data_IF_835318414958
#
_entry.id   IF_835318414958
#
_cell.length_a   1.000
_cell.length_b   1.000
_cell.length_c   1.000
_cell.angle_alpha   90.00
_cell.angle_beta   90.00
_cell.angle_gamma   90.00
#
_symmetry.space_group_name_H-M   'P 1'
#
loop_
_entity.id
_entity.type
_entity.pdbx_description
1 polymer ?
#
# COMPACT_ATOMS: atom_id res chain seq x y z
N UNK A 1 11.24 7.29 14.87
CA UNK A 1 10.20 6.85 15.16
C UNK A 1 8.56 7.32 14.41
N UNK A 2 8.15 6.10 13.16
CA UNK A 2 7.04 6.06 12.99
C UNK A 2 5.82 6.84 14.17
N UNK A 3 5.49 7.89 13.93
CA UNK A 3 4.63 8.20 14.78
C UNK A 3 2.93 7.83 14.16
N UNK A 4 2.15 6.76 13.90
CA UNK A 4 0.92 7.02 13.43
C UNK A 4 0.06 7.79 14.39
N UNK A 5 -1.06 8.69 13.95
CA UNK A 5 -1.66 9.33 14.53
C UNK A 5 -3.02 8.95 13.59
N UNK A 6 -3.74 8.17 13.95
CA UNK A 6 -5.08 7.88 13.50
C UNK A 6 -6.09 9.34 14.40
N UNK A 7 -6.31 10.24 14.05
CA UNK A 7 -7.70 10.89 14.26
C UNK A 7 -8.87 10.56 13.93
N UNK A 8 -9.31 9.50 14.27
CA UNK A 8 -10.92 9.28 13.81
C UNK A 8 -11.29 9.32 12.49
N UNK A 9 -10.75 8.56 11.39
CA UNK A 9 -10.42 8.64 10.24
C UNK A 9 -11.33 7.18 9.84
N UNK A 10 -12.41 6.19 9.57
CA UNK A 10 -12.73 5.56 9.21
C UNK A 10 -12.49 5.26 7.73
N UNK A 11 -11.88 4.53 7.14
CA UNK A 11 -11.41 3.91 6.34
C UNK A 11 -10.01 4.20 4.99
N UNK A 12 -9.14 3.68 5.36
CA UNK A 12 -8.01 4.18 4.16
C UNK A 12 -7.03 4.60 4.31
N UNK A 13 -7.37 6.17 4.78
CA UNK A 13 -6.33 7.08 4.83
C UNK A 13 -5.44 7.02 5.88
N UNK A 14 -4.47 6.88 6.08
CA UNK A 14 -3.41 6.92 7.20
C UNK A 14 -2.28 7.87 6.81
N UNK A 15 -2.57 8.86 7.95
CA UNK A 15 -1.71 10.14 8.01
C UNK A 15 -0.38 9.72 8.43
N UNK A 16 0.98 9.11 7.85
CA UNK A 16 2.11 9.25 8.28
C UNK A 16 2.81 10.55 8.17
N UNK A 17 3.51 10.94 9.50
CA UNK A 17 4.66 11.88 9.52
C UNK A 17 5.46 10.96 10.28
N UNK A 18 7.03 11.89 8.90
CA UNK A 18 7.97 11.52 8.61
C UNK A 18 9.07 12.83 9.83
N UNK A 19 8.96 12.35 10.91
CA UNK A 19 10.03 13.17 11.86
C UNK A 19 11.51 13.27 11.22
N UNK A 20 11.73 14.13 10.68
CA UNK A 20 13.94 14.18 11.04
C UNK A 20 13.87 14.90 11.76
N UNK A 21 13.08 15.88 12.69
CA UNK A 21 13.62 15.97 13.98
C UNK A 21 12.92 16.21 14.85
N UNK A 22 13.14 15.82 15.94
CA UNK A 22 12.74 16.38 17.73
C UNK A 22 11.33 17.26 18.02
N UNK A 23 11.55 18.00 16.70
CA UNK A 23 10.79 19.28 16.98
C UNK A 23 9.12 18.86 16.81
N UNK A 24 8.95 17.42 15.95
CA UNK A 24 7.81 17.02 15.98
C UNK A 24 7.13 16.28 17.06
N UNK A 25 7.61 16.00 17.68
CA UNK A 25 7.27 15.00 19.17
C UNK A 25 6.41 15.84 19.88
N UNK A 26 6.86 17.13 19.77
CA UNK A 26 5.93 18.24 20.47
C UNK A 26 4.70 18.58 20.26
N UNK A 27 4.20 18.57 19.01
CA UNK A 27 2.94 18.93 18.85
C UNK A 27 2.17 17.99 18.80
N UNK A 28 2.46 16.41 18.65
CA UNK A 28 1.92 15.36 18.47
C UNK A 28 1.65 15.39 20.27
N UNK A 29 2.78 15.95 21.29
CA UNK A 29 1.96 15.66 22.63
C UNK A 29 1.03 16.21 23.08
N UNK A 30 1.11 17.69 22.55
CA UNK A 30 -0.15 18.33 22.59
C UNK A 30 -1.68 17.72 22.17
N UNK A 31 -1.60 16.49 21.33
CA UNK A 31 -2.84 16.49 20.63
C UNK A 31 -3.60 16.61 19.68
N UNK A 32 -2.76 18.15 19.10
CA UNK A 32 -3.23 18.70 18.05
C UNK A 32 -1.81 18.68 17.04
N UNK A 33 -1.92 18.52 15.76
CA UNK A 33 -0.86 18.73 14.97
C UNK A 33 -1.02 20.12 14.43
N UNK A 34 0.42 20.63 14.55
CA UNK A 34 0.38 22.14 14.41
C UNK A 34 0.60 21.99 12.82
N UNK A 35 -0.27 21.78 11.73
CA UNK A 35 -0.20 22.10 10.31
C UNK A 35 0.62 23.11 9.71
N UNK A 36 0.40 24.61 10.50
CA UNK A 36 1.04 25.82 10.22
C UNK A 36 2.86 25.04 9.62
N UNK A 37 3.08 24.88 11.01
CA UNK A 37 4.61 24.25 10.94
C UNK A 37 4.89 23.21 9.98
N UNK A 38 4.08 22.46 9.93
CA UNK A 38 4.52 21.66 8.76
C UNK A 38 4.24 22.23 7.32
N UNK A 39 3.32 23.05 6.83
CA UNK A 39 3.24 24.03 5.82
C UNK A 39 5.01 24.76 5.93
N UNK A 40 5.11 25.83 6.73
CA UNK A 40 6.21 26.45 6.46
C UNK A 40 7.52 26.07 6.70
N UNK A 41 7.63 24.54 7.08
CA UNK A 41 9.15 23.94 6.93
C UNK A 41 8.97 23.24 5.77
N UNK A 42 7.96 22.75 5.21
CA UNK A 42 8.04 22.68 3.62
C UNK A 42 8.38 23.85 2.67
N UNK A 43 7.84 25.26 3.01
CA UNK A 43 7.84 25.83 1.89
C UNK A 43 9.21 26.68 2.11
N UNK A 44 9.75 26.59 2.87
CA UNK A 44 11.12 27.06 3.62
C UNK A 44 12.62 25.86 3.00
N UNK A 45 12.05 24.50 2.59
CA UNK A 45 13.35 23.33 2.15
C UNK A 45 13.46 23.35 0.74
N UNK A 46 14.08 24.41 0.33
CA UNK A 46 14.97 24.69 -0.90
C UNK A 46 16.49 23.67 -0.86
N UNK A 47 16.09 22.90 -2.11
CA UNK A 47 17.23 21.70 -2.18
C UNK A 47 18.23 22.26 -2.84
N UNK A 48 19.65 21.79 -1.42
CA UNK A 48 20.67 22.74 -1.86
C UNK A 48 21.44 21.17 -2.98
N UNK A 49 21.27 20.33 -2.76
CA UNK A 49 22.06 19.10 -3.74
C UNK A 49 21.78 19.70 -5.62
N UNK A 50 22.74 20.16 -5.76
CA UNK A 50 23.42 20.89 -7.00
C UNK A 50 22.60 20.06 -8.07
N UNK A 51 22.44 19.08 -8.45
CA UNK A 51 21.29 18.36 -9.54
C UNK A 51 20.07 18.94 -9.08
N UNK A 52 19.57 18.32 -7.91
CA UNK A 52 18.03 18.74 -7.37
C UNK A 52 17.64 20.48 -7.80
N UNK A 53 19.05 21.78 -7.12
CA UNK A 53 19.08 22.79 -7.44
C UNK A 53 18.99 23.20 -8.73
N UNK A 54 19.23 22.60 -9.50
CA UNK A 54 19.59 22.66 -11.03
C UNK A 54 18.20 22.44 -11.59
N UNK A 55 17.73 21.46 -11.45
CA UNK A 55 16.07 20.99 -12.09
C UNK A 55 15.06 21.68 -11.65
N UNK A 56 15.04 21.90 -10.01
CA UNK A 56 13.65 22.33 -9.59
C UNK A 56 13.68 23.77 -9.00
N UNK A 57 14.89 24.70 -9.00
CA UNK A 57 15.09 25.97 -9.19
C UNK A 57 14.82 26.10 -7.62
N UNK A 58 14.13 27.37 -7.49
CA UNK A 58 13.48 27.82 -6.20
C UNK A 58 12.23 26.65 -5.44
N UNK A 59 11.82 25.71 -5.83
CA UNK A 59 10.69 25.06 -5.75
C UNK A 59 10.96 24.24 -4.78
N UNK A 60 10.34 24.23 -3.90
CA UNK A 60 10.78 23.48 -1.90
C UNK A 60 10.36 22.26 -2.02
N UNK A 61 11.24 21.41 -1.50
CA UNK A 61 11.20 19.64 -0.93
C UNK A 61 10.14 19.61 0.04
N UNK A 62 9.13 18.66 -0.33
CA UNK A 62 8.10 18.80 0.73
C UNK A 62 9.21 17.76 1.90
N UNK A 63 8.76 17.97 3.50
CA UNK A 63 9.84 17.02 4.41
C UNK A 63 8.25 15.78 4.71
N UNK A 64 7.28 16.90 4.64
CA UNK A 64 6.16 15.95 5.18
C UNK A 64 5.00 16.29 4.02
N UNK A 65 4.24 15.00 3.83
CA UNK A 65 3.00 14.99 2.93
C UNK A 65 2.01 14.30 3.58
N UNK A 66 0.68 14.29 3.11
CA UNK A 66 -0.76 13.27 3.04
C UNK A 66 -0.59 12.58 2.36
N UNK A 67 -0.40 11.34 2.60
CA UNK A 67 -0.30 9.45 2.14
C UNK A 67 -1.79 9.21 1.75
N UNK A 68 -2.04 9.19 0.71
CA UNK A 68 -3.26 7.70 0.80
C UNK A 68 -2.82 6.75 0.17
N UNK A 69 -3.02 5.21 0.84
CA UNK A 69 -2.49 3.93 0.47
C UNK A 69 -3.69 3.40 0.17
N UNK A 70 -3.89 2.48 -0.88
CA UNK A 70 -4.57 2.19 -1.98
C UNK A 70 -4.77 0.30 -1.95
N UNK A 71 -5.55 -0.01 -1.81
CA UNK A 71 -5.68 -1.62 -1.64
C UNK A 71 -7.13 -1.82 -2.63
N UNK A 72 -7.03 -1.70 -4.17
CA UNK A 72 -7.84 -2.04 -5.01
C UNK A 72 -7.80 -3.83 -5.24
N UNK A 73 -9.28 -4.10 -5.17
CA UNK A 73 -9.25 -5.20 -5.00
C UNK A 73 -10.30 -5.93 -5.94
N UNK A 74 -10.14 -6.45 -7.02
CA UNK A 74 -11.24 -7.44 -7.62
C UNK A 74 -11.31 -8.45 -7.86
N UNK A 75 -12.19 -9.21 -6.82
CA UNK A 75 -12.70 -10.88 -6.72
C UNK A 75 -13.74 -11.40 -7.63
N UNK A 76 -13.37 -12.43 -8.15
CA UNK A 76 -14.66 -13.57 -9.12
C UNK A 76 -14.68 -14.68 -8.30
N UNK A 77 -15.57 -14.80 -8.09
CA UNK A 77 -15.80 -16.63 -7.28
C UNK A 77 -17.03 -17.21 -8.42
N UNK A 78 -16.59 -18.47 -8.49
CA UNK A 78 -17.12 -19.52 -9.53
C UNK A 78 -17.69 -20.23 -8.00
N UNK A 79 -18.97 -20.85 -8.18
CA UNK A 79 -19.51 -22.05 -7.13
C UNK A 79 -20.15 -22.79 -8.17
N UNK A 80 -19.92 -24.36 -8.49
CA UNK A 80 -20.79 -24.88 -9.04
C UNK A 80 -20.81 -26.71 -8.05
N UNK A 81 -22.02 -26.83 -7.66
CA UNK A 81 -22.64 -27.63 -6.47
C UNK A 81 -23.50 -28.42 -7.33
N UNK A 82 -23.27 -30.02 -7.65
CA UNK A 82 -24.21 -30.82 -7.97
C UNK A 82 -24.37 -32.54 -6.70
N UNK A 83 -26.09 -32.56 -7.05
CA UNK A 83 -26.59 -33.61 -6.52
C UNK A 83 -27.30 -34.36 -6.86
N UNK A 84 -26.54 -35.96 -6.97
CA UNK A 84 -27.69 -36.64 -7.55
C UNK A 84 -27.82 -37.99 -7.10
N UNK A 85 -29.06 -38.00 -6.63
CA UNK A 85 -29.64 -39.61 -5.96
C UNK A 85 -29.88 -40.36 -7.15
N UNK A 86 -29.36 -41.34 -6.75
CA UNK A 86 -29.30 -43.04 -7.37
C UNK A 86 -30.17 -43.96 -6.57
N UNK A 87 -30.22 -45.07 -7.41
CA UNK A 87 -31.22 -46.07 -7.10
C UNK A 87 -30.57 -46.39 -5.93
N UNK A 88 -31.24 -47.40 -5.01
CA UNK A 88 -30.91 -48.24 -3.42
C UNK A 88 -30.12 -47.24 -2.42
N UNK A 89 -30.42 -46.58 -1.92
CA UNK A 89 -30.46 -45.31 -1.28
C UNK A 89 -28.81 -44.53 -1.57
N UNK A 90 -28.09 -44.42 -2.63
CA UNK A 90 -27.07 -43.71 -3.03
C UNK A 90 -27.26 -42.62 -3.05
N UNK A 91 -26.52 -41.55 -3.02
CA UNK A 91 -26.33 -39.89 -3.13
C UNK A 91 -24.78 -40.10 -3.11
N UNK A 92 -25.17 -38.93 -4.57
CA UNK A 92 -23.94 -38.44 -4.45
C UNK A 92 -23.85 -36.98 -4.74
N UNK A 93 -23.00 -36.61 -3.73
CA UNK A 93 -22.48 -34.78 -3.99
C UNK A 93 -21.05 -33.87 -4.07
N UNK A 94 -21.19 -33.25 -5.06
CA UNK A 94 -19.84 -32.75 -5.30
C UNK A 94 -20.02 -31.07 -5.52
N UNK A 95 -19.00 -30.85 -5.54
CA UNK A 95 -18.89 -29.45 -6.73
C UNK A 95 -17.41 -29.01 -6.76
N UNK A 96 -17.32 -27.72 -7.29
CA UNK A 96 -16.44 -27.32 -7.61
C UNK A 96 -16.06 -25.55 -7.52
N UNK A 97 -15.05 -25.20 -6.88
CA UNK A 97 -15.01 -23.69 -6.98
C UNK A 97 -13.34 -23.31 -7.69
N UNK A 98 -13.86 -22.35 -7.97
CA UNK A 98 -12.99 -21.41 -9.13
C UNK A 98 -12.52 -19.53 -8.28
N UNK A 99 -11.45 -19.17 -7.74
CA UNK A 99 -11.92 -17.82 -7.03
C UNK A 99 -10.53 -17.44 -8.28
N UNK A 100 -10.85 -16.09 -8.45
CA UNK A 100 -9.59 -15.04 -8.96
C UNK A 100 -9.92 -14.19 -8.12
N UNK A 101 -8.37 -13.80 -7.74
CA UNK A 101 -8.23 -12.63 -6.88
C UNK A 101 -7.37 -11.88 -7.97
N UNK A 102 -7.44 -10.31 -7.57
CA UNK A 102 -6.16 -9.48 -8.50
C UNK A 102 -6.30 -8.32 -7.18
N UNK A 103 -5.27 -8.00 -6.74
CA UNK A 103 -5.44 -6.72 -5.83
C UNK A 103 -4.01 -5.86 -6.41
N UNK A 104 -4.13 -4.89 -6.41
CA UNK A 104 -3.32 -3.77 -6.71
C UNK A 104 -3.27 -2.70 -5.28
N UNK A 105 -1.91 -2.44 -4.71
CA UNK A 105 -1.30 -1.96 -3.22
C UNK A 105 -0.80 -0.84 -4.08
N UNK A 106 -0.94 0.30 -3.46
CA UNK A 106 0.25 1.16 -4.16
C UNK A 106 -0.17 2.66 -2.94
N UNK A 107 1.08 3.51 -2.91
CA UNK A 107 0.72 4.56 -2.15
C UNK A 107 0.59 5.75 -3.07
N UNK A 108 -0.15 6.53 -3.02
CA UNK A 108 -0.53 7.93 -3.67
C UNK A 108 -0.35 9.57 -2.70
N UNK A 109 0.50 9.97 -3.43
CA UNK A 109 0.48 11.70 -2.64
C UNK A 109 -0.99 11.81 -2.67
N UNK A 110 -1.50 12.81 -1.54
CA UNK A 110 -2.44 13.62 -1.45
C UNK A 110 -2.45 14.92 -1.30
N UNK A 111 -1.41 15.20 -0.67
CA UNK A 111 -1.35 17.04 -0.28
C UNK A 111 0.05 17.05 0.36
N UNK A 112 1.02 18.18 -0.09
CA UNK A 112 2.39 18.11 0.06
C UNK A 112 2.27 18.79 1.18
N UNK A 113 1.50 19.55 1.36
CA UNK A 113 1.66 20.50 2.71
C UNK A 113 2.31 21.44 2.65
N UNK A 114 1.89 22.33 0.95
CA UNK A 114 2.50 23.33 1.27
C UNK A 114 3.90 23.18 0.60
N UNK A 115 4.92 22.38 0.08
CA UNK A 115 5.72 21.68 -0.89
C UNK A 115 5.37 22.20 -1.93
N UNK A 116 6.50 22.10 -3.36
CA UNK A 116 6.53 21.75 -4.45
C UNK A 116 6.43 20.21 -5.30
N UNK A 117 7.24 19.29 -4.17
CA UNK A 117 7.35 18.54 -5.12
C UNK A 117 7.95 17.27 -3.82
N UNK A 118 7.89 16.25 -4.07
CA UNK A 118 8.17 14.52 -3.04
C UNK A 118 9.60 14.21 -3.97
N UNK A 119 10.35 13.78 -2.97
CA UNK A 119 11.87 13.30 -3.64
C UNK A 119 11.30 11.62 -2.84
N UNK A 120 11.14 11.02 -3.91
CA UNK A 120 10.52 9.32 -4.03
C UNK A 120 11.75 8.25 -3.06
N UNK A 121 12.02 8.43 -1.81
CA UNK A 121 13.31 8.10 -1.73
C UNK A 121 13.42 7.43 0.01
N UNK A 122 13.21 6.08 0.33
CA UNK A 122 12.88 6.11 2.16
C UNK A 122 14.36 6.98 2.90
N UNK A 123 13.30 7.61 3.55
CA UNK A 123 13.55 9.07 4.56
C UNK A 123 14.71 8.29 5.40
N UNK A 124 14.35 6.94 5.93
CA UNK A 124 15.23 6.81 7.31
C UNK A 124 16.27 6.32 6.79
N UNK A 125 16.05 5.16 5.26
CA UNK A 125 17.77 5.12 4.62
C UNK A 125 18.33 6.05 4.44
N UNK A 126 18.20 7.04 3.98
CA UNK A 126 18.74 8.24 3.82
C UNK A 126 19.47 8.85 5.03
N UNK A 127 18.75 8.94 6.01
CA UNK A 127 19.61 9.07 7.25
C UNK A 127 20.84 7.89 7.93
N UNK A 128 20.76 7.02 7.67
CA UNK A 128 21.11 5.88 8.25
C UNK A 128 22.41 5.44 7.00
N UNK A 129 22.21 5.63 5.78
CA UNK A 129 22.93 5.19 4.75
C UNK A 129 23.87 6.25 4.35
N UNK A 130 24.79 5.72 4.06
CA UNK A 130 26.01 6.75 3.15
C UNK A 130 25.87 6.74 1.65
N UNK A 131 25.42 5.70 0.95
CA UNK A 131 25.40 5.70 -0.89
C UNK A 131 24.21 5.81 -0.86
N UNK A 132 23.93 6.88 -2.02
CA UNK A 132 22.53 7.56 -2.21
C UNK A 132 21.61 6.60 -3.20
N UNK A 133 22.66 5.30 -3.27
CA UNK A 133 21.48 4.07 -4.73
C UNK A 133 20.82 3.39 -3.33
N UNK A 134 21.53 3.22 -1.80
CA UNK A 134 20.37 2.27 -0.68
C UNK A 134 19.78 3.23 -0.07
N UNK A 135 19.26 4.19 -0.24
CA UNK A 135 17.67 4.86 -0.37
C UNK A 135 16.75 5.38 -1.53
N UNK A 136 17.28 4.87 -2.77
CA UNK A 136 16.25 5.07 -3.70
C UNK A 136 15.04 3.91 -3.66
N UNK A 137 14.01 4.40 -3.22
CA UNK A 137 12.53 3.71 -4.21
C UNK A 137 12.62 2.92 -5.33
N UNK A 138 13.36 3.54 -6.39
CA UNK A 138 13.49 3.57 -7.58
C UNK A 138 15.11 3.53 -8.19
N UNK A 139 15.85 2.18 -8.38
CA UNK A 139 17.39 2.24 -8.58
C UNK A 139 17.31 2.61 -9.74
N UNK A 140 16.47 1.82 -10.83
CA UNK A 140 16.65 2.19 -12.56
C UNK A 140 16.29 3.65 -13.09
N UNK A 141 15.40 4.30 -12.20
CA UNK A 141 14.78 5.76 -12.33
C UNK A 141 16.62 6.62 -12.34
N UNK A 142 16.80 5.92 -11.07
CA UNK A 142 18.12 6.58 -10.43
C UNK A 142 19.36 6.27 -11.30
N UNK A 143 19.52 5.23 -11.95
CA UNK A 143 21.13 5.06 -13.03
C UNK A 143 20.68 5.73 -14.12
N UNK A 144 19.26 6.17 -14.30
CA UNK A 144 19.19 6.96 -15.42
C UNK A 144 19.22 7.90 -15.69
N UNK A 145 19.13 8.52 -14.44
CA UNK A 145 18.35 10.22 -14.85
C UNK A 145 19.75 10.71 -13.79
N UNK A 146 20.46 10.08 -12.94
CA UNK A 146 21.28 10.52 -11.54
C UNK A 146 20.48 11.12 -10.38
N UNK A 147 19.31 10.89 -10.12
CA UNK A 147 18.59 11.75 -8.79
C UNK A 147 17.25 10.81 -8.82
N UNK A 148 16.72 10.54 -7.26
CA UNK A 148 15.91 9.90 -6.81
C UNK A 148 14.41 10.82 -8.18
N UNK A 149 13.56 9.52 -8.62
CA UNK A 149 12.21 9.97 -8.78
C UNK A 149 11.30 11.40 -7.99
N UNK A 150 10.68 12.58 -8.99
CA UNK A 150 10.46 13.73 -8.32
C UNK A 150 9.08 13.23 -8.58
N UNK A 151 7.61 13.56 -7.52
CA UNK A 151 6.61 12.85 -7.51
C UNK A 151 6.10 14.30 -6.92
N UNK A 152 4.56 14.66 -7.19
CA UNK A 152 3.50 15.51 -6.95
C UNK A 152 2.16 15.03 -6.72
N UNK A 153 1.45 16.06 -5.70
CA UNK A 153 0.07 15.57 -5.63
C UNK A 153 -0.03 14.44 -7.11
N UNK A 154 -1.02 13.66 -6.47
CA UNK A 154 -1.95 12.58 -7.50
C UNK A 154 -0.92 11.57 -7.97
N UNK A 155 0.70 11.54 -7.86
CA UNK A 155 1.68 10.62 -8.38
C UNK A 155 1.58 9.68 -7.36
N UNK A 156 1.37 8.08 -7.69
CA UNK A 156 2.16 6.84 -7.08
C UNK A 156 3.28 7.03 -6.64
N UNK A 157 3.78 6.50 -5.23
CA UNK A 157 5.32 7.08 -4.64
C UNK A 157 5.78 5.98 -4.14
N UNK A 158 6.67 5.48 -3.91
CA UNK A 158 7.07 4.45 -2.93
C UNK A 158 7.14 2.80 -3.08
N UNK A 159 5.72 2.34 -3.47
CA UNK A 159 5.35 0.86 -3.81
C UNK A 159 4.55 1.22 -5.06
N UNK A 160 4.33 -0.05 -6.05
CA UNK A 160 3.56 -0.44 -6.38
C UNK A 160 3.41 -1.73 -6.92
N UNK A 161 2.70 -2.44 -6.58
CA UNK A 161 2.43 -3.73 -6.87
C UNK A 161 1.31 -4.49 -6.85
N UNK A 162 1.60 -5.09 -7.91
CA UNK A 162 0.04 -6.14 -8.16
C UNK A 162 0.18 -7.66 -7.46
N UNK A 163 -0.76 -8.32 -6.74
CA UNK A 163 -0.89 -9.49 -6.52
C UNK A 163 -1.83 -10.70 -7.45
N UNK A 164 -1.87 -11.21 -7.52
CA UNK A 164 -2.65 -12.47 -8.83
C UNK A 164 -2.84 -13.61 -7.78
N UNK A 165 -4.04 -13.86 -7.48
CA UNK A 165 -4.11 -15.48 -6.75
C UNK A 165 -5.22 -15.86 -7.39
N UNK A 166 -4.93 -17.11 -7.70
CA UNK A 166 -6.04 -18.32 -8.63
C UNK A 166 -5.78 -19.66 -7.51
N UNK A 167 -7.32 -19.72 -7.11
CA UNK A 167 -7.20 -21.01 -6.29
C UNK A 167 -8.78 -21.74 -6.56
N UNK A 168 -8.48 -22.60 -7.03
CA UNK A 168 -9.10 -23.50 -7.51
C UNK A 168 -9.50 -25.13 -5.82
N UNK A 169 -10.80 -25.36 -5.89
CA UNK A 169 -11.17 -26.42 -5.33
C UNK A 169 -12.17 -27.42 -6.30
N UNK A 170 -11.83 -29.16 -5.59
CA UNK A 170 -12.63 -29.68 -6.26
C UNK A 170 -13.46 -30.68 -4.86
N UNK A 171 -14.29 -31.48 -4.49
CA UNK A 171 -15.22 -32.37 -3.69
C UNK A 171 -15.83 -32.75 -4.09
N UNK A 172 -15.97 -34.00 -3.42
CA UNK A 172 -17.01 -35.44 -3.85
C UNK A 172 -17.32 -35.83 -2.99
N UNK A 173 -18.73 -36.42 -2.56
CA UNK A 173 -19.23 -36.87 -0.71
C UNK A 173 -20.01 -38.14 -1.79
N UNK A 174 -19.78 -39.30 -1.08
CA UNK A 174 -20.58 -40.46 -1.46
C UNK A 174 -21.43 -40.85 -0.49
N UNK A 175 -22.57 -41.11 -0.41
CA UNK A 175 -23.68 -41.23 0.49
C UNK A 175 -24.33 -42.90 -0.04
N UNK A 176 -23.94 -43.89 1.16
CA UNK A 176 -24.68 -45.45 0.50
C UNK A 176 -25.36 -46.10 1.78
N UNK A 177 -26.23 -45.95 1.77
CA UNK A 177 -27.22 -46.37 2.58
C UNK A 177 -27.55 -48.07 2.22
N UNK A 178 -27.61 -48.94 3.35
CA UNK A 178 -28.15 -50.57 3.37
C UNK A 178 -28.95 -50.59 4.69
N UNK A 179 -29.81 -51.00 5.07
CA UNK A 179 -31.00 -51.35 5.74
C UNK A 179 -31.06 -50.53 6.85
N UNK A 180 -30.72 -49.28 7.13
CA UNK A 180 -30.75 -48.58 8.54
C UNK A 180 -29.26 -48.18 8.50
N UNK A 181 -28.54 -48.19 8.18
CA UNK A 181 -26.92 -47.87 7.93
C UNK A 181 -26.67 -47.37 7.09
N UNK A 182 -26.05 -46.10 6.74
CA UNK A 182 -25.32 -44.85 5.98
C UNK A 182 -24.05 -45.10 6.21
N UNK A 183 -22.81 -45.05 5.50
CA UNK A 183 -21.93 -44.73 4.83
C UNK A 183 -21.53 -43.98 4.14
N UNK A 184 -20.87 -42.83 4.66
CA UNK A 184 -20.41 -41.26 3.90
C UNK A 184 -18.72 -41.27 3.81
N UNK A 185 -18.26 -41.23 2.80
CA UNK A 185 -16.50 -40.77 2.26
C UNK A 185 -16.58 -39.43 1.28
#
# INVERSE_FOLDING_TARGET
DKTQIVPGITTDETIYFYAMDGAIAKGVWDGMLDYDKFFQTNMRNIDTDPVLSKLMGNNSRSNYMIEERHTDQLDYNLAVNVQHNMRHNMRIVGGANLRVNRTNYYSEIKDLLGGDYWYDIDKFAERDMASAEAYQNDLDYYWATGHARIARVGDKYGYYYRAHLLETNAWANYTWGIGGFSLGV
#
